data_IF_238141511005
#
_entry.id   IF_238141511005
#
_cell.length_a   1.000
_cell.length_b   1.000
_cell.length_c   1.000
_cell.angle_alpha   90.00
_cell.angle_beta   90.00
_cell.angle_gamma   90.00
#
_symmetry.space_group_name_H-M   'P 1'
#
loop_
_entity.id
_entity.type
_entity.pdbx_description
1 polymer ?
#
# COMPACT_ATOMS: atom_id res chain seq x y z
N UNK A 1 18.96 4.97 29.79
CA UNK A 1 18.62 4.84 28.76
C UNK A 1 18.88 3.44 28.70
N UNK A 2 17.12 2.46 29.16
CA UNK A 2 17.05 1.36 29.24
C UNK A 2 17.18 0.98 27.74
N UNK A 3 17.49 -0.52 27.83
CA UNK A 3 17.11 -1.45 26.47
C UNK A 3 15.90 -1.56 25.87
N UNK A 4 14.91 -1.15 27.16
CA UNK A 4 13.31 -1.13 27.14
C UNK A 4 12.75 -0.52 25.79
N UNK A 5 13.16 0.84 25.96
CA UNK A 5 13.21 2.49 25.73
C UNK A 5 13.88 2.05 24.12
N UNK A 6 14.86 1.83 23.44
CA UNK A 6 15.38 1.38 22.15
C UNK A 6 14.56 0.45 21.01
N UNK A 7 14.01 -0.51 21.97
CA UNK A 7 12.70 -1.38 21.50
C UNK A 7 11.76 -1.06 20.89
N UNK A 8 11.37 -0.23 21.63
CA UNK A 8 9.93 0.73 21.75
C UNK A 8 9.91 1.40 20.58
N UNK A 9 11.28 2.02 20.07
CA UNK A 9 11.37 2.99 19.11
C UNK A 9 11.49 2.32 17.83
N UNK A 10 12.35 0.99 17.91
CA UNK A 10 12.65 0.42 16.59
C UNK A 10 11.24 -0.02 15.80
N UNK A 11 10.35 -0.43 16.86
CA UNK A 11 9.17 -1.06 16.34
C UNK A 11 8.12 -0.31 15.88
N UNK A 12 7.96 1.23 16.34
CA UNK A 12 7.52 2.37 15.70
C UNK A 12 8.01 2.85 14.73
N UNK A 13 9.59 2.77 14.79
CA UNK A 13 9.60 3.09 13.30
C UNK A 13 9.13 2.24 11.82
N UNK A 14 9.40 0.81 12.95
CA UNK A 14 8.86 -0.39 11.32
C UNK A 14 7.46 0.10 11.35
N UNK A 15 7.09 0.24 12.20
CA UNK A 15 5.68 0.41 11.81
C UNK A 15 5.18 1.71 10.88
N UNK A 16 6.06 2.71 11.18
CA UNK A 16 5.52 3.72 10.65
C UNK A 16 6.12 3.63 8.92
N UNK A 17 7.33 2.57 8.61
CA UNK A 17 7.92 2.34 7.52
C UNK A 17 6.94 1.18 6.97
N UNK A 18 6.37 0.10 7.49
CA UNK A 18 4.80 -0.61 7.18
C UNK A 18 3.77 0.52 6.63
N UNK A 19 3.49 1.03 7.12
CA UNK A 19 2.22 1.91 6.85
C UNK A 19 2.25 2.79 5.94
N UNK A 20 3.43 3.43 5.59
CA UNK A 20 3.90 4.19 4.15
C UNK A 20 4.07 3.18 3.31
N UNK A 21 4.34 1.89 3.27
CA UNK A 21 4.92 0.98 2.23
C UNK A 21 3.60 0.20 1.85
N UNK A 22 2.59 0.05 2.96
CA UNK A 22 0.95 -0.56 2.58
C UNK A 22 0.08 1.00 2.29
N UNK A 23 0.29 2.03 2.44
CA UNK A 23 -0.60 3.41 1.34
C UNK A 23 0.21 3.39 0.12
N UNK A 24 1.44 3.20 0.04
CA UNK A 24 2.06 3.10 -1.33
C UNK A 24 1.49 2.06 -2.47
N UNK A 25 0.88 0.91 -1.83
CA UNK A 25 0.40 -0.81 -2.30
C UNK A 25 -1.08 -0.30 -2.68
N UNK A 26 -1.30 0.29 -1.65
CA UNK A 26 -2.88 0.56 -2.20
C UNK A 26 -3.09 1.60 -3.35
N UNK A 27 -2.28 2.56 -3.38
CA UNK A 27 -2.47 3.40 -4.70
C UNK A 27 -1.94 2.62 -5.92
N UNK A 28 -0.95 1.32 -5.79
CA UNK A 28 -0.62 1.15 -7.14
C UNK A 28 -1.59 -0.03 -7.12
N UNK A 29 -2.08 -0.79 -6.53
CA UNK A 29 -3.10 -1.92 -6.80
C UNK A 29 -4.13 -0.76 -7.60
N UNK A 30 -4.86 0.20 -6.77
CA UNK A 30 -5.59 0.72 -7.45
C UNK A 30 -5.72 1.56 -8.92
N UNK A 31 -4.56 1.76 -8.75
CA UNK A 31 -4.39 2.58 -10.12
C UNK A 31 -4.19 1.33 -11.31
N UNK A 32 -3.29 0.16 -10.93
CA UNK A 32 -2.91 -0.86 -11.56
C UNK A 32 -3.93 -1.62 -12.22
N UNK A 33 -5.17 -1.72 -11.20
CA UNK A 33 -6.45 -2.71 -11.88
C UNK A 33 -7.12 -1.82 -12.89
N UNK A 34 -6.32 -0.56 -13.05
CA UNK A 34 -7.50 0.30 -14.25
C UNK A 34 -7.05 -0.20 -15.13
N UNK A 35 -5.68 -1.28 -15.29
CA UNK A 35 -5.10 -1.50 -16.83
C UNK A 35 -5.58 -3.13 -17.24
N UNK A 36 -6.53 -3.78 -16.47
CA UNK A 36 -6.81 -4.61 -16.90
C UNK A 36 -8.63 -4.26 -17.77
N UNK A 37 -8.85 -3.02 -17.36
CA UNK A 37 -9.96 -2.83 -18.49
C UNK A 37 -9.30 -2.15 -19.40
N UNK A 38 -10.16 -2.66 -20.47
CA UNK A 38 -9.79 -2.58 -22.08
C UNK A 38 -9.53 -1.15 -22.60
N UNK A 39 -10.85 -0.56 -22.17
CA UNK A 39 -10.88 0.97 -22.41
C UNK A 39 -9.74 1.89 -21.85
N UNK A 40 -8.80 1.39 -21.07
CA UNK A 40 -8.02 2.36 -20.56
C UNK A 40 -6.37 1.95 -20.82
N UNK A 41 -6.37 0.84 -21.62
CA UNK A 41 -4.73 0.42 -22.76
C UNK A 41 -4.13 0.94 -23.17
N UNK A 42 -4.91 2.26 -23.72
CA UNK A 42 -3.85 3.29 -24.50
C UNK A 42 -3.72 4.43 -23.58
N UNK A 43 -4.00 4.74 -22.22
CA UNK A 43 -3.89 5.53 -21.52
C UNK A 43 -2.69 6.32 -21.12
N UNK A 44 -1.50 4.91 -20.86
CA UNK A 44 -0.10 5.27 -20.65
C UNK A 44 0.59 5.87 -21.58
N UNK A 45 0.66 5.37 -23.10
CA UNK A 45 0.73 6.20 -23.89
C UNK A 45 0.97 7.59 -23.88
N UNK A 46 -0.54 8.13 -23.99
CA UNK A 46 -1.09 9.04 -23.86
C UNK A 46 -0.48 10.14 -22.63
N UNK A 47 0.03 9.50 -21.66
CA UNK A 47 0.24 9.86 -20.60
C UNK A 47 -0.94 10.66 -19.70
N UNK A 48 -1.97 10.29 -19.83
CA UNK A 48 -3.35 10.09 -19.37
C UNK A 48 -3.55 8.95 -18.01
N UNK A 49 -4.43 9.83 -16.95
CA UNK A 49 -5.03 8.49 -16.29
C UNK A 49 -6.40 8.55 -16.28
N UNK A 50 -6.73 7.09 -15.96
CA UNK A 50 -8.08 6.58 -15.58
C UNK A 50 -9.16 7.75 -15.09
N UNK A 51 -10.56 7.85 -15.53
CA UNK A 51 -10.86 8.75 -15.00
C UNK A 51 -11.08 8.40 -13.83
N UNK A 52 -11.62 9.27 -13.03
CA UNK A 52 -13.08 8.55 -10.97
C UNK A 52 -11.67 8.40 -10.08
N UNK A 53 -12.48 7.83 -9.09
CA UNK A 53 -11.74 7.41 -8.04
C UNK A 53 -11.74 6.03 -8.07
N UNK A 54 -10.10 5.53 -8.26
CA UNK A 54 -10.03 3.84 -8.27
C UNK A 54 -10.05 3.30 -6.71
N UNK A 55 -10.94 1.83 -7.19
CA UNK A 55 -10.96 0.98 -5.75
C UNK A 55 -9.64 0.19 -5.91
N UNK A 56 -9.23 0.14 -4.78
CA UNK A 56 -8.22 -0.96 -4.43
C UNK A 56 -9.04 -2.33 -4.38
N UNK A 57 -8.04 -3.52 -5.22
CA UNK A 57 -8.53 -5.22 -4.55
C UNK A 57 -8.09 -5.72 -3.76
N UNK A 58 -7.88 -6.91 -3.69
CA UNK A 58 -7.67 -8.06 -2.32
C UNK A 58 -6.30 -7.88 -2.14
N UNK A 59 -5.59 -7.51 -3.19
CA UNK A 59 -4.00 -7.60 -2.89
C UNK A 59 -3.77 -6.33 -1.46
N UNK A 60 -4.59 -5.21 -1.66
CA UNK A 60 -4.18 -4.25 -0.58
C UNK A 60 -4.87 -4.80 1.06
N UNK A 61 -6.26 -5.53 0.83
CA UNK A 61 -6.36 -6.25 1.85
C UNK A 61 -6.08 -7.28 2.53
N UNK A 62 -4.94 -8.12 1.67
CA UNK A 62 -3.87 -9.03 2.01
C UNK A 62 -2.75 -8.63 2.70
N UNK A 63 -2.28 -7.42 2.07
CA UNK A 63 -1.64 -6.84 2.88
C UNK A 63 -1.64 -6.00 4.35
N UNK A 64 -2.75 -5.90 4.40
CA UNK A 64 -3.30 -5.34 5.34
C UNK A 64 -3.20 -6.33 6.69
N UNK A 65 -3.81 -7.60 6.27
CA UNK A 65 -3.68 -8.89 6.98
C UNK A 65 -2.52 -8.88 7.29
N UNK A 66 -1.25 -9.05 7.15
CA UNK A 66 0.11 -9.18 7.41
C UNK A 66 1.03 -7.85 8.04
N UNK A 67 0.46 -6.93 8.03
CA UNK A 67 0.66 -5.85 8.57
C UNK A 67 0.19 -5.48 9.85
N UNK A 68 -1.27 -6.21 10.01
CA UNK A 68 -1.94 -6.80 10.91
C UNK A 68 -1.64 -7.41 12.46
N UNK A 69 -0.30 -8.67 11.20
CA UNK A 69 -0.26 -10.16 12.47
C UNK A 69 1.17 -9.02 12.92
N UNK A 70 2.15 -8.93 11.85
CA UNK A 70 3.44 -8.00 12.33
C UNK A 70 3.01 -6.58 13.05
N UNK A 71 2.02 -6.09 13.79
CA UNK A 71 1.97 -5.19 14.44
C UNK A 71 1.45 -5.87 15.39
N UNK A 72 0.94 -6.60 15.89
CA UNK A 72 0.67 -8.23 16.97
C UNK A 72 1.43 -8.73 17.65
N UNK A 73 3.01 -8.57 17.47
CA UNK A 73 3.89 -9.23 17.60
C UNK A 73 5.08 -8.13 18.24
#
# INVERSE_FOLDING_TARGET
>A
MSADSLHRHACSERAVRALASLRGLAVGDALGSQFFVPAHHALPRRSELPPGTWQWTDDTEMACSVVAVMAAT
#
